data_IF_049869400212
#
_entry.id   IF_049869400212
#
_cell.length_a   1.000
_cell.length_b   1.000
_cell.length_c   1.000
_cell.angle_alpha   90.00
_cell.angle_beta   90.00
_cell.angle_gamma   90.00
#
_symmetry.space_group_name_H-M   'P 1'
#
loop_
_entity.id
_entity.type
_entity.pdbx_description
1 polymer ?
#
# COMPACT_ATOMS: atom_id res chain seq x y z
N UNK A 1 -9.58 4.61 3.06
CA UNK A 1 -9.01 3.81 3.73
C UNK A 1 -9.21 4.23 5.02
N UNK A 2 -8.41 3.34 6.39
CA UNK A 2 -8.96 3.70 7.66
C UNK A 2 -7.52 4.74 7.55
N UNK A 3 -6.65 5.37 6.94
CA UNK A 3 -6.01 6.10 7.10
C UNK A 3 -6.93 7.48 6.43
N UNK A 4 -7.43 7.72 5.27
CA UNK A 4 -8.08 8.77 5.11
C UNK A 4 -9.04 8.65 6.03
N UNK A 5 -9.77 8.12 6.38
CA UNK A 5 -10.97 8.17 7.39
C UNK A 5 -10.33 8.82 8.62
N UNK A 6 -9.28 8.08 9.19
CA UNK A 6 -8.51 8.83 10.32
C UNK A 6 -7.76 10.68 10.06
N UNK A 7 -8.10 10.57 8.87
CA UNK A 7 -7.16 12.09 8.89
C UNK A 7 -8.56 13.24 8.36
N UNK A 8 -8.42 14.48 9.25
CA UNK A 8 -9.65 15.22 9.39
C UNK A 8 -9.21 16.16 8.48
N UNK A 9 -8.33 16.30 7.01
CA UNK A 9 -8.21 17.00 5.99
C UNK A 9 -8.74 16.83 4.78
N UNK A 10 -9.01 14.83 5.03
CA UNK A 10 -9.94 14.27 4.12
C UNK A 10 -11.37 13.03 4.76
N UNK A 11 -11.23 13.85 6.01
CA UNK A 11 -12.72 13.28 6.40
C UNK A 11 -12.65 14.09 7.48
N UNK A 12 -13.21 15.63 7.51
CA UNK A 12 -13.58 16.93 8.07
C UNK A 12 -14.72 15.73 9.12
N UNK A 13 -14.55 16.32 10.44
CA UNK A 13 -15.54 15.79 11.74
C UNK A 13 -17.14 15.93 11.36
N UNK A 14 -17.35 17.20 10.83
CA UNK A 14 -18.62 17.72 10.28
C UNK A 14 -19.28 16.44 9.42
N UNK A 15 -18.37 16.35 8.02
CA UNK A 15 -18.91 15.11 7.21
C UNK A 15 -18.89 13.97 8.02
N UNK A 16 -17.79 13.60 8.75
CA UNK A 16 -17.87 12.11 9.21
C UNK A 16 -19.02 11.73 10.32
N UNK A 17 -19.65 12.81 10.60
CA UNK A 17 -20.42 12.28 11.28
C UNK A 17 -22.06 11.55 10.88
N UNK A 18 -21.85 11.80 9.60
CA UNK A 18 -22.87 11.94 8.28
C UNK A 18 -22.90 9.93 7.76
N UNK A 19 -22.08 9.61 8.43
CA UNK A 19 -21.48 8.15 8.03
C UNK A 19 -20.91 6.97 9.35
N UNK A 20 -21.38 6.02 8.73
CA UNK A 20 -21.18 5.34 9.73
C UNK A 20 -20.04 3.69 8.84
N UNK A 21 -19.10 3.24 9.44
CA UNK A 21 -18.72 2.23 8.98
C UNK A 21 -19.72 1.21 8.84
N UNK A 22 -19.43 0.46 8.16
CA UNK A 22 -20.67 -0.69 7.63
C UNK A 22 -19.71 -1.77 7.34
N UNK A 23 -18.70 -2.04 7.19
CA UNK A 23 -17.97 -2.86 7.10
C UNK A 23 -15.75 -2.63 6.91
N UNK A 24 -15.38 -3.49 7.41
CA UNK A 24 -13.66 -3.03 7.37
C UNK A 24 -13.12 -4.41 6.94
N UNK A 25 -12.30 -4.61 5.61
CA UNK A 25 -11.79 -5.59 5.77
C UNK A 25 -10.66 -5.52 6.09
N UNK A 26 -9.92 -7.04 6.02
CA UNK A 26 -8.56 -7.34 6.25
C UNK A 26 -7.60 -6.25 6.07
N UNK A 27 -6.41 -6.51 6.72
CA UNK A 27 -5.19 -5.31 6.62
C UNK A 27 -4.99 -5.62 5.45
N UNK A 28 -4.31 -4.83 4.67
CA UNK A 28 -3.47 -5.37 3.22
C UNK A 28 -2.29 -4.59 2.89
N UNK A 29 -1.02 -4.86 2.27
CA UNK A 29 -0.14 -4.56 2.50
C UNK A 29 -0.65 -3.05 1.40
N UNK A 30 -0.29 -1.73 2.11
CA UNK A 30 -0.11 -0.39 0.99
C UNK A 30 0.84 0.01 0.48
N UNK A 31 0.88 0.94 -0.88
CA UNK A 31 1.84 1.35 -0.94
C UNK A 31 2.25 0.38 -2.13
N UNK A 32 2.91 -0.61 -2.74
CA UNK A 32 3.46 -1.52 -3.38
C UNK A 32 4.47 -0.81 -4.48
N UNK A 33 5.61 -1.08 -4.23
CA UNK A 33 6.53 -0.99 -5.82
C UNK A 33 6.49 -2.14 -6.32
N UNK A 34 6.32 -1.98 -7.23
CA UNK A 34 5.87 -2.76 -8.95
C UNK A 34 7.25 -3.02 -9.64
N UNK A 35 7.88 -3.83 -10.10
CA UNK A 35 8.49 -4.28 -11.20
C UNK A 35 8.03 -4.70 -12.42
N UNK A 36 8.28 -4.01 -13.55
CA UNK A 36 7.92 -4.67 -15.11
C UNK A 36 8.04 -6.11 -15.41
N UNK A 37 7.60 -6.53 -15.45
CA UNK A 37 7.51 -8.32 -16.12
C UNK A 37 8.62 -8.35 -16.96
N UNK A 38 9.52 -8.91 -16.56
CA UNK A 38 10.69 -9.24 -17.85
C UNK A 38 11.86 -8.09 -17.29
N UNK A 39 12.54 -7.22 -16.24
CA UNK A 39 12.75 -6.32 -15.74
C UNK A 39 14.42 -7.55 -15.93
N UNK A 40 15.24 -6.87 -16.22
CA UNK A 40 16.61 -7.48 -15.68
C UNK A 40 16.95 -7.76 -14.30
N UNK A 41 16.96 -8.69 -13.76
CA UNK A 41 17.27 -9.41 -12.30
C UNK A 41 18.39 -8.10 -11.74
N UNK A 42 19.37 -8.16 -12.34
CA UNK A 42 20.39 -6.88 -11.58
C UNK A 42 19.82 -5.49 -11.35
N UNK A 43 19.15 -4.70 -12.49
CA UNK A 43 18.17 -3.90 -12.00
C UNK A 43 17.46 -3.92 -10.89
N UNK A 44 16.58 -4.99 -11.27
CA UNK A 44 15.41 -5.13 -10.10
C UNK A 44 16.24 -5.65 -8.60
N UNK A 45 17.33 -6.13 -8.88
CA UNK A 45 18.43 -6.43 -7.25
C UNK A 45 18.45 -5.14 -6.59
N UNK A 46 19.56 -4.13 -8.03
CA UNK A 46 20.11 -3.00 -7.47
C UNK A 46 18.34 -1.97 -7.24
N UNK A 47 17.40 -1.92 -7.52
CA UNK A 47 16.73 -0.64 -7.09
C UNK A 47 15.71 -1.72 -5.86
N UNK A 48 15.77 -2.56 -5.47
CA UNK A 48 15.28 -3.22 -3.99
C UNK A 48 16.42 -2.77 -2.57
N UNK A 49 17.32 -2.73 -2.77
CA UNK A 49 18.53 -2.61 -2.78
C UNK A 49 18.82 -1.18 -2.10
N UNK A 50 19.02 -0.42 -3.09
CA UNK A 50 18.15 1.64 -2.67
C UNK A 50 17.30 1.51 -2.16
N UNK A 51 16.35 1.36 -2.08
CA UNK A 51 15.17 1.10 -1.52
C UNK A 51 15.27 0.83 -0.26
N UNK A 52 15.76 -0.04 0.08
CA UNK A 52 15.62 -0.73 1.56
C UNK A 52 17.02 0.31 1.94
N UNK A 53 18.16 0.27 1.85
CA UNK A 53 19.08 1.70 2.20
C UNK A 53 18.26 2.80 2.51
N UNK A 54 17.31 3.37 1.48
CA UNK A 54 16.70 4.43 1.96
C UNK A 54 16.14 4.41 3.10
N UNK A 55 15.25 3.20 3.41
CA UNK A 55 14.86 3.09 4.66
C UNK A 55 15.38 3.26 6.20
N UNK A 56 16.76 3.13 6.14
CA UNK A 56 17.32 3.52 7.30
C UNK A 56 18.46 4.89 6.91
N UNK A 57 18.15 5.58 5.98
CA UNK A 57 18.43 7.08 6.07
C UNK A 57 17.91 7.67 6.45
N UNK A 58 18.52 8.84 7.49
CA UNK A 58 17.23 9.80 7.80
C UNK A 58 17.15 10.96 7.09
N UNK A 59 17.94 11.59 6.17
CA UNK A 59 17.35 12.21 5.00
C UNK A 59 16.21 11.95 4.09
N UNK A 60 16.47 10.64 3.44
CA UNK A 60 15.80 9.95 2.59
C UNK A 60 13.94 10.11 3.58
N UNK A 61 14.05 9.70 4.84
CA UNK A 61 12.70 9.73 5.47
C UNK A 61 11.54 10.65 5.45
N UNK A 62 12.52 11.91 5.22
CA UNK A 62 11.22 12.91 5.06
C UNK A 62 10.98 12.91 3.72
N UNK A 63 11.78 12.76 2.61
CA UNK A 63 11.16 12.61 1.44
C UNK A 63 10.27 11.81 0.75
N UNK A 64 10.58 10.77 1.76
CA UNK A 64 9.43 9.35 1.28
C UNK A 64 8.11 10.11 1.97
N UNK A 65 8.22 10.46 2.92
CA UNK A 65 6.90 11.12 3.98
C UNK A 65 6.80 11.81 2.87
N UNK A 66 6.97 12.91 1.76
CA UNK A 66 6.15 13.85 1.52
C UNK A 66 6.02 12.99 0.41
N UNK A 67 6.48 12.13 -0.50
CA UNK A 67 6.10 11.76 -1.22
C UNK A 67 5.00 11.06 -1.78
N UNK A 68 5.09 9.53 -0.63
CA UNK A 68 4.16 9.01 -0.99
C UNK A 68 3.51 8.36 0.86
N UNK A 69 3.90 9.78 2.27
CA UNK A 69 3.53 9.45 3.28
C UNK A 69 4.20 7.92 3.56
N UNK A 70 4.53 7.27 3.45
CA UNK A 70 5.86 6.81 3.81
C UNK A 70 6.78 6.71 4.59
N UNK A 71 7.23 6.20 5.81
CA UNK A 71 8.68 6.59 5.95
C UNK A 71 9.64 5.10 5.85
N UNK A 72 9.52 4.32 5.05
CA UNK A 72 10.23 2.94 5.08
C UNK A 72 9.49 2.01 3.82
N UNK A 73 10.61 1.50 3.25
CA UNK A 73 9.87 0.44 2.71
C UNK A 73 10.32 -0.52 2.86
N UNK A 74 9.63 -1.85 3.32
CA UNK A 74 9.51 -3.17 3.75
C UNK A 74 9.49 -4.58 2.50
N UNK A 75 10.35 -5.88 2.55
CA UNK A 75 10.37 -7.01 1.91
C UNK A 75 8.69 -7.42 2.18
N UNK A 76 8.08 -7.52 0.91
CA UNK A 76 6.98 -8.53 1.06
C UNK A 76 6.79 -9.81 1.91
N UNK A 77 6.11 -10.25 2.50
CA UNK A 77 6.35 -11.08 3.71
C UNK A 77 5.15 -12.07 2.53
N UNK A 78 5.40 -13.48 3.17
CA UNK A 78 4.53 -14.66 2.37
C UNK A 78 3.08 -14.75 3.14
N UNK A 79 2.80 -13.86 4.33
CA UNK A 79 1.38 -13.18 4.90
C UNK A 79 0.84 -12.32 3.74
N UNK A 80 1.83 -11.19 3.54
CA UNK A 80 1.43 -10.13 2.93
C UNK A 80 0.80 -10.99 1.38
N UNK A 81 1.45 -12.04 0.85
CA UNK A 81 1.56 -12.33 -0.64
C UNK A 81 -0.25 -12.98 -0.44
N UNK A 82 -0.66 -13.58 0.64
CA UNK A 82 -1.39 -14.46 0.64
C UNK A 82 -2.93 -13.62 0.84
N UNK A 83 -2.69 -12.55 1.29
CA UNK A 83 -3.71 -11.18 1.72
C UNK A 83 -3.87 -10.58 -0.08
N UNK A 84 -2.95 -10.23 -0.44
CA UNK A 84 -2.54 -9.91 -1.78
C UNK A 84 -3.21 -10.51 -3.30
N UNK A 85 -3.84 -12.23 -2.62
CA UNK A 85 -4.11 -13.54 -3.59
C UNK A 85 -5.49 -13.17 -3.45
N UNK A 86 -5.65 -13.65 -2.21
CA UNK A 86 -7.07 -13.54 -1.37
C UNK A 86 -7.76 -12.53 -1.90
N UNK A 87 -7.47 -10.99 -1.91
CA UNK A 87 -8.01 -9.32 -2.55
C UNK A 87 -8.19 -9.62 -4.00
N UNK A 88 -7.02 -10.20 -4.69
CA UNK A 88 -7.46 -10.48 -6.34
C UNK A 88 -8.32 -11.80 -7.01
N UNK A 89 -8.86 -12.66 -5.97
CA UNK A 89 -9.09 -13.76 -6.40
C UNK A 89 -10.73 -12.81 -6.04
N UNK A 90 -11.17 -12.21 -5.05
CA UNK A 90 -12.32 -11.51 -4.71
C UNK A 90 -12.72 -10.18 -5.51
N UNK A 91 -11.50 -9.64 -5.90
CA UNK A 91 -12.13 -8.73 -7.14
C UNK A 91 -12.26 -9.49 -8.29
N UNK A 92 -11.80 -10.88 -8.74
CA UNK A 92 -11.92 -11.28 -9.77
C UNK A 92 -13.52 -12.33 -9.79
N UNK A 93 -13.58 -12.48 -8.91
CA UNK A 93 -14.96 -12.98 -8.63
C UNK A 93 -15.87 -11.59 -9.09
N UNK A 94 -16.10 -10.84 -8.38
CA UNK A 94 -17.03 -9.57 -8.20
C UNK A 94 -17.25 -9.04 -9.88
N UNK A 95 -16.07 -9.24 -10.55
CA UNK A 95 -16.16 -8.50 -11.70
C UNK A 95 -16.85 -9.50 -12.66
N UNK A 96 -16.36 -11.19 -12.69
CA UNK A 96 -17.61 -12.00 -13.45
C UNK A 96 -18.95 -11.82 -13.00
N UNK A 97 -19.25 -11.58 -11.28
CA UNK A 97 -20.81 -11.39 -11.44
C UNK A 97 -21.62 -9.83 -12.28
N UNK A 98 -20.31 -9.06 -12.49
CA UNK A 98 -20.97 -7.43 -13.12
C UNK A 98 -21.09 -7.86 -14.32
N UNK A 99 -19.93 -8.10 -14.83
CA UNK A 99 -19.69 -8.38 -16.54
C UNK A 99 -20.68 -9.62 -17.21
#
# INVERSE_FOLDING_TARGET
SNLDWANPQRMPPSFARDFRIVGVSQDVPRALMLTRKGMDPRVEARLREVLMEASTDPDAGEVLRRFIGTSRFVPITDEDRRALDKLGAGVARVRAEVE
#
